data_IF_716124244708
#
_entry.id   IF_716124244708
#
_cell.length_a   1.000
_cell.length_b   1.000
_cell.length_c   1.000
_cell.angle_alpha   90.00
_cell.angle_beta   90.00
_cell.angle_gamma   90.00
#
_symmetry.space_group_name_H-M   'P 1'
#
loop_
_entity.id
_entity.type
_entity.pdbx_description
1 polymer ?
#
# COMPACT_ATOMS: atom_id res chain seq x y z
N UNK A 1 11.64 -72.01 20.93
CA UNK A 1 11.38 -69.92 20.68
C UNK A 1 10.30 -70.06 19.33
N UNK A 2 9.11 -69.54 20.35
CA UNK A 2 8.17 -69.24 19.32
C UNK A 2 8.50 -67.66 18.68
N UNK A 3 8.26 -67.73 17.34
CA UNK A 3 8.21 -66.63 17.02
C UNK A 3 7.40 -65.51 16.67
N UNK A 4 6.64 -65.04 17.27
CA UNK A 4 5.78 -63.66 17.52
C UNK A 4 5.73 -63.00 15.93
N UNK A 5 4.95 -63.47 14.98
CA UNK A 5 4.85 -62.54 13.82
C UNK A 5 4.39 -61.78 14.49
N UNK A 6 4.27 -60.46 14.19
CA UNK A 6 3.20 -58.72 14.27
C UNK A 6 2.87 -58.64 12.89
N UNK A 7 1.41 -58.81 13.16
CA UNK A 7 1.22 -58.16 11.44
C UNK A 7 1.03 -56.97 11.19
N UNK A 8 1.94 -56.68 10.41
CA UNK A 8 1.43 -55.45 9.77
C UNK A 8 0.29 -55.19 9.23
N UNK A 9 -0.20 -53.79 9.79
CA UNK A 9 -1.54 -53.58 9.20
C UNK A 9 -1.58 -52.50 8.02
N UNK A 10 -1.61 -52.62 7.13
CA UNK A 10 -1.95 -52.00 6.02
C UNK A 10 -3.13 -50.40 5.63
N UNK A 11 -2.49 -49.61 5.57
CA UNK A 11 -3.48 -48.85 5.00
C UNK A 11 -4.64 -49.01 3.87
N UNK A 12 -5.97 -48.86 4.26
CA UNK A 12 -6.61 -49.28 3.59
C UNK A 12 -7.62 -48.75 2.60
N UNK A 13 -7.67 -48.72 0.95
CA UNK A 13 -8.19 -47.93 0.13
C UNK A 13 -9.02 -46.97 0.50
N UNK A 14 -10.12 -47.36 0.91
CA UNK A 14 -11.29 -46.46 1.83
C UNK A 14 -11.08 -45.20 2.90
N UNK A 15 -9.80 -45.62 3.81
CA UNK A 15 -9.28 -44.72 4.68
C UNK A 15 -8.36 -43.61 3.58
N UNK A 16 -7.88 -44.31 2.94
CA UNK A 16 -7.28 -42.76 1.95
C UNK A 16 -8.27 -41.72 1.22
N UNK A 17 -9.49 -42.78 0.92
CA UNK A 17 -10.35 -41.75 0.01
C UNK A 17 -10.93 -40.68 1.04
N UNK A 18 -11.52 -41.18 2.17
CA UNK A 18 -12.20 -40.73 3.02
C UNK A 18 -11.07 -39.20 3.78
N UNK A 19 -9.93 -39.46 3.44
CA UNK A 19 -8.73 -38.56 3.84
C UNK A 19 -9.23 -37.73 2.86
N UNK A 20 -8.25 -38.03 1.29
CA UNK A 20 -8.99 -37.04 0.01
C UNK A 20 -10.48 -36.23 0.06
N UNK A 21 -11.32 -37.19 0.37
CA UNK A 21 -12.54 -36.03 0.17
C UNK A 21 -12.81 -35.15 1.32
N UNK A 22 -12.06 -35.33 2.26
CA UNK A 22 -12.10 -34.77 3.38
C UNK A 22 -11.52 -33.28 3.16
N UNK A 23 -10.33 -33.69 2.37
CA UNK A 23 -8.92 -32.47 2.26
C UNK A 23 -10.01 -31.64 0.68
N UNK A 24 -10.15 -32.03 0.42
CA UNK A 24 -11.07 -31.47 -0.86
C UNK A 24 -11.95 -30.68 -0.56
N UNK A 25 -12.95 -30.78 -0.04
CA UNK A 25 -14.34 -30.41 0.98
C UNK A 25 -13.59 -28.76 1.90
N UNK A 26 -12.53 -29.29 2.77
CA UNK A 26 -11.87 -28.58 3.60
C UNK A 26 -11.07 -27.11 2.35
N UNK A 27 -9.90 -27.53 1.48
CA UNK A 27 -10.05 -26.78 0.80
C UNK A 27 -10.62 -25.83 -0.09
N UNK A 28 -12.28 -26.18 -0.59
CA UNK A 28 -12.94 -25.73 -1.25
C UNK A 28 -13.63 -24.31 -0.59
N UNK A 29 -13.33 -24.31 1.00
CA UNK A 29 -14.07 -23.75 1.86
C UNK A 29 -13.05 -22.42 1.83
N UNK A 30 -12.43 -22.83 2.83
CA UNK A 30 -11.11 -21.53 3.17
C UNK A 30 -10.29 -21.07 2.16
N UNK A 31 -10.42 -21.13 0.60
CA UNK A 31 -10.21 -20.48 -0.49
C UNK A 31 -10.81 -18.82 -0.20
N UNK A 32 -11.78 -18.76 -0.47
CA UNK A 32 -12.75 -17.67 -0.75
C UNK A 32 -12.64 -16.57 0.29
N UNK A 33 -13.14 -16.88 1.81
CA UNK A 33 -12.69 -16.69 2.59
C UNK A 33 -11.65 -15.58 2.76
N UNK A 34 -10.14 -15.98 2.56
CA UNK A 34 -8.88 -15.45 2.75
C UNK A 34 -8.91 -14.56 1.23
N UNK A 35 -9.32 -14.20 0.55
CA UNK A 35 -9.32 -13.28 -0.49
C UNK A 35 -9.95 -12.04 0.12
N UNK A 36 -11.08 -11.96 0.57
CA UNK A 36 -11.97 -10.98 1.09
C UNK A 36 -10.76 -10.08 2.88
N UNK A 37 -10.39 -10.90 3.53
CA UNK A 37 -10.01 -10.58 4.25
C UNK A 37 -8.27 -9.41 3.72
N UNK A 38 -7.88 -10.15 2.78
CA UNK A 38 -6.36 -9.85 2.19
C UNK A 38 -7.26 -7.96 1.44
N UNK A 39 -8.25 -8.26 1.09
CA UNK A 39 -8.51 -7.01 0.42
C UNK A 39 -9.31 -5.85 1.37
N UNK A 40 -9.50 -6.23 2.26
CA UNK A 40 -9.93 -5.51 3.71
C UNK A 40 -8.98 -4.81 4.42
N UNK A 41 -7.52 -6.06 4.62
CA UNK A 41 -6.60 -5.09 4.55
C UNK A 41 -5.49 -4.18 4.08
N UNK A 42 -5.42 -4.27 2.33
CA UNK A 42 -5.29 -3.60 1.92
C UNK A 42 -6.10 -2.32 2.01
N UNK A 43 -7.07 -2.17 1.76
CA UNK A 43 -7.52 -0.78 1.69
C UNK A 43 -7.12 -0.19 2.75
N UNK A 44 -7.47 -0.80 4.30
CA UNK A 44 -6.81 -0.35 5.47
C UNK A 44 -5.54 0.06 5.75
N UNK A 45 -4.42 -0.62 4.81
CA UNK A 45 -3.33 0.12 4.84
C UNK A 45 -3.07 1.13 3.48
N UNK A 46 -4.05 1.41 2.77
CA UNK A 46 -4.06 2.40 1.70
C UNK A 46 -4.80 3.55 2.56
N UNK A 47 -5.82 3.56 3.13
CA UNK A 47 -5.89 3.89 3.79
C UNK A 47 -5.42 5.14 4.93
N UNK A 48 -4.27 4.25 5.95
CA UNK A 48 -2.88 4.58 6.96
C UNK A 48 -2.00 4.99 6.01
N UNK A 49 -1.94 5.13 4.62
CA UNK A 49 -0.71 5.22 3.83
C UNK A 49 -1.08 6.87 3.86
N UNK A 50 -2.70 6.86 2.90
CA UNK A 50 -3.37 8.24 2.59
C UNK A 50 -3.15 9.17 3.60
N UNK A 51 -3.61 8.83 5.07
CA UNK A 51 -3.68 9.81 5.76
C UNK A 51 -1.93 10.08 6.24
N UNK A 52 -0.87 9.32 6.19
CA UNK A 52 0.53 9.65 6.23
C UNK A 52 0.61 10.49 5.25
N UNK A 53 0.52 10.39 4.64
CA UNK A 53 0.63 11.85 3.21
C UNK A 53 0.00 12.74 3.24
N UNK A 54 -1.71 12.54 3.95
CA UNK A 54 -2.16 14.12 4.04
C UNK A 54 -1.58 14.53 5.20
N UNK A 55 -0.99 13.95 6.23
CA UNK A 55 0.00 14.89 7.27
C UNK A 55 1.20 15.09 7.02
N UNK A 56 2.05 14.48 6.08
CA UNK A 56 3.11 15.29 5.83
C UNK A 56 3.11 16.28 4.82
N UNK A 57 1.75 16.65 3.96
CA UNK A 57 1.64 17.78 2.72
C UNK A 57 1.49 19.00 4.03
N UNK A 58 0.26 18.53 5.28
CA UNK A 58 0.27 19.54 5.71
C UNK A 58 0.75 20.40 6.57
N UNK A 59 1.53 19.40 7.20
CA UNK A 59 3.16 19.88 7.99
C UNK A 59 3.91 20.85 6.92
N UNK A 60 4.36 20.16 5.46
CA UNK A 60 4.80 21.05 4.72
C UNK A 60 4.36 22.14 4.54
N UNK A 61 2.67 22.47 4.20
CA UNK A 61 2.32 23.50 4.04
C UNK A 61 2.11 24.88 5.25
N UNK A 62 2.21 24.24 6.30
CA UNK A 62 2.67 25.08 7.56
C UNK A 62 3.79 25.89 7.30
N UNK A 63 5.12 24.76 6.92
CA UNK A 63 6.02 25.78 7.14
C UNK A 63 6.39 26.59 5.77
N UNK A 64 5.49 26.12 4.89
CA UNK A 64 5.77 26.95 3.08
C UNK A 64 4.43 27.97 2.84
N UNK A 65 4.31 28.50 3.66
CA UNK A 65 3.04 29.67 4.00
C UNK A 65 1.54 29.56 3.17
N UNK A 66 1.75 28.12 3.58
CA UNK A 66 0.30 27.27 2.96
C UNK A 66 0.18 26.95 1.31
N UNK A 67 1.43 26.78 0.75
CA UNK A 67 1.75 26.31 -0.23
C UNK A 67 2.72 24.74 -0.37
N UNK A 68 1.70 24.17 -1.51
CA UNK A 68 1.48 22.40 -0.86
C UNK A 68 2.89 22.04 -2.04
N UNK A 69 2.80 21.10 -1.87
CA UNK A 69 3.98 20.68 -3.00
C UNK A 69 3.94 20.51 -4.06
N UNK A 70 4.89 21.24 -4.88
CA UNK A 70 4.34 21.25 -6.12
C UNK A 70 5.54 20.87 -7.31
N UNK A 71 7.05 20.15 -6.93
CA UNK A 71 7.66 19.30 -7.20
C UNK A 71 7.26 18.37 -7.46
N UNK A 72 7.01 17.77 -8.75
CA UNK A 72 6.80 16.29 -9.16
C UNK A 72 7.59 15.45 -10.12
N UNK A 73 8.84 15.75 -9.67
CA UNK A 73 10.26 15.05 -10.57
C UNK A 73 10.05 13.55 -10.22
N UNK A 74 9.89 12.96 -11.55
CA UNK A 74 10.36 11.53 -11.06
C UNK A 74 8.72 11.01 -10.80
N UNK A 75 7.53 11.86 -10.98
CA UNK A 75 6.35 11.17 -10.50
C UNK A 75 6.23 10.50 -8.87
N UNK A 76 7.05 11.69 -7.93
CA UNK A 76 7.07 11.43 -6.53
C UNK A 76 7.13 13.21 -5.95
N UNK A 77 7.17 13.35 -4.86
CA UNK A 77 7.06 14.73 -4.25
C UNK A 77 8.38 14.50 -3.33
N UNK A 78 9.24 14.96 -4.23
CA UNK A 78 10.72 14.61 -3.11
C UNK A 78 10.72 16.17 -2.28
N UNK A 79 9.94 17.30 -2.69
CA UNK A 79 9.64 18.38 -1.07
C UNK A 79 9.29 17.63 0.44
N UNK A 80 8.14 16.15 -0.03
CA UNK A 80 8.38 15.23 1.07
C UNK A 80 9.49 14.76 1.40
N UNK A 81 10.70 14.31 1.42
CA UNK A 81 11.56 13.29 1.13
C UNK A 81 12.64 14.01 1.62
N UNK A 82 12.82 15.43 1.16
CA UNK A 82 14.37 15.83 1.08
C UNK A 82 13.95 17.78 1.91
N UNK A 83 14.82 18.45 2.04
CA UNK A 83 14.79 19.17 2.81
C UNK A 83 14.80 20.21 2.15
N UNK A 84 14.10 21.30 2.33
CA UNK A 84 13.52 22.67 1.36
C UNK A 84 14.07 24.19 2.19
N UNK A 85 13.92 24.77 1.34
CA UNK A 85 14.00 26.66 1.91
C UNK A 85 12.72 26.45 2.11
N UNK A 86 12.80 28.02 2.39
CA UNK A 86 11.08 28.70 2.75
C UNK A 86 10.35 28.54 1.14
N UNK A 87 10.76 28.32 0.22
CA UNK A 87 10.01 28.71 -1.00
C UNK A 87 9.65 27.47 -1.46
N UNK A 88 10.36 26.37 -0.82
CA UNK A 88 10.02 24.63 -1.09
C UNK A 88 10.94 24.06 -2.35
N UNK A 89 12.38 24.87 -2.16
CA UNK A 89 13.79 24.41 -3.07
C UNK A 89 14.18 23.41 -2.16
N UNK A 90 14.90 22.35 -3.03
CA UNK A 90 15.28 21.19 -2.12
C UNK A 90 17.10 21.95 -2.63
N UNK A 91 17.78 21.30 -1.17
CA UNK A 91 18.91 21.26 -1.27
C UNK A 91 19.63 21.37 0.14
N UNK A 92 20.65 21.93 0.43
CA UNK A 92 21.90 21.80 1.68
C UNK A 92 21.81 22.99 2.17
N UNK A 93 22.78 22.71 3.57
CA UNK A 93 22.68 24.34 4.12
C UNK A 93 22.19 24.84 5.41
N UNK A 94 22.52 26.44 5.80
CA UNK A 94 20.87 26.53 7.01
C UNK A 94 20.15 27.25 6.20
N UNK A 95 19.87 27.37 4.86
CA UNK A 95 18.69 28.18 4.65
C UNK A 95 17.86 27.11 4.00
N UNK A 96 18.19 25.78 3.93
CA UNK A 96 17.02 24.15 3.73
C UNK A 96 16.89 23.37 5.06
N UNK A 97 16.40 24.27 6.33
CA UNK A 97 16.01 24.32 7.31
C UNK A 97 14.63 23.48 7.56
N UNK A 98 13.72 23.06 6.62
CA UNK A 98 12.36 22.47 6.35
C UNK A 98 12.80 21.23 6.31
N UNK A 99 11.59 20.20 6.55
CA UNK A 99 11.58 18.74 6.30
C UNK A 99 12.53 17.91 7.01
N UNK A 100 12.66 16.84 6.42
CA UNK A 100 12.03 15.82 5.94
C UNK A 100 10.94 15.74 6.40
N UNK A 101 9.55 15.42 5.75
CA UNK A 101 8.16 15.37 5.85
C UNK A 101 7.92 14.11 6.29
N UNK A 102 8.29 12.92 5.30
CA UNK A 102 8.13 11.84 5.28
C UNK A 102 9.76 11.30 5.58
N UNK A 103 10.18 10.64 6.23
CA UNK A 103 11.22 9.54 6.75
C UNK A 103 12.47 8.90 5.56
N UNK A 104 11.03 8.48 4.75
CA UNK A 104 11.44 7.10 3.19
C UNK A 104 10.90 7.37 2.14
N UNK A 105 11.26 7.40 1.08
CA UNK A 105 9.79 7.18 -0.10
C UNK A 105 8.33 7.13 0.11
N UNK A 106 7.49 7.66 -0.80
CA UNK A 106 6.06 7.43 -0.87
C UNK A 106 6.18 5.76 -0.84
N UNK A 107 5.66 5.36 0.33
CA UNK A 107 4.78 3.91 0.15
C UNK A 107 4.44 3.69 -1.36
N UNK A 108 4.26 2.24 -1.06
CA UNK A 108 3.42 1.81 -2.59
C UNK A 108 1.95 1.85 -1.69
N UNK A 109 1.06 2.29 -2.97
CA UNK A 109 -0.61 1.99 -2.77
C UNK A 109 -0.57 0.57 -2.62
N UNK A 110 -1.09 -0.39 -1.48
CA UNK A 110 -1.20 -2.12 -1.15
C UNK A 110 -2.48 -2.70 -2.37
N UNK A 111 -3.28 -1.21 -3.31
CA UNK A 111 -4.23 -1.60 -4.09
C UNK A 111 -3.78 -2.29 -5.08
N UNK A 112 -2.41 -1.37 -5.89
CA UNK A 112 -2.05 -1.41 -7.13
C UNK A 112 -0.24 -1.99 -6.79
N UNK A 113 -0.27 -1.58 -5.68
CA UNK A 113 1.50 -2.12 -5.28
C UNK A 113 2.67 -0.63 -6.64
N UNK A 114 1.81 0.32 -6.52
CA UNK A 114 2.49 1.27 -7.21
C UNK A 114 2.68 2.64 -6.07
N UNK A 115 3.73 3.19 -6.33
CA UNK A 115 4.58 4.52 -5.32
C UNK A 115 4.08 5.48 -6.62
N UNK A 116 4.17 5.59 -7.55
CA UNK A 116 4.19 7.03 -8.90
C UNK A 116 2.83 7.34 -8.16
N UNK A 117 3.19 8.84 -8.45
CA UNK A 117 2.25 10.10 -7.74
C UNK A 117 1.97 10.96 -9.47
N UNK A 118 0.52 10.85 -9.70
CA UNK A 118 -0.19 11.50 -11.06
C UNK A 118 -0.69 12.64 -10.45
N UNK A 119 -0.62 13.46 -11.56
CA UNK A 119 -1.41 15.14 -11.07
C UNK A 119 -2.82 14.74 -11.28
N UNK A 120 -3.48 15.04 -10.64
CA UNK A 120 -5.12 15.59 -10.59
C UNK A 120 -5.34 16.04 -11.71
N UNK A 121 -6.47 15.48 -12.94
CA UNK A 121 -6.79 15.94 -14.25
C UNK A 121 -7.94 17.04 -13.99
N UNK A 122 -8.66 16.33 -12.48
CA UNK A 122 -9.86 17.50 -12.22
C UNK A 122 -9.54 17.13 -10.50
N UNK A 123 -10.54 18.01 -9.98
CA UNK A 123 -10.18 17.84 -8.48
C UNK A 123 -11.99 17.73 -8.17
N UNK A 124 -12.38 17.03 -7.66
CA UNK A 124 -12.36 15.23 -7.29
C UNK A 124 -12.30 14.75 -9.03
N UNK A 125 -11.14 13.68 -8.71
CA UNK A 125 -10.80 12.89 -9.54
C UNK A 125 -11.62 11.98 -10.07
N UNK A 126 -12.41 12.12 -11.01
CA UNK A 126 -13.47 11.55 -12.14
C UNK A 126 -13.52 9.95 -12.23
N UNK A 127 -11.59 9.31 -12.86
CA UNK A 127 -11.21 8.38 -12.89
C UNK A 127 -10.09 8.16 -11.77
N UNK A 128 -10.34 7.12 -11.06
CA UNK A 128 -9.20 6.75 -10.37
C UNK A 128 -8.80 5.41 -11.13
N UNK A 129 -8.81 5.29 -11.80
CA UNK A 129 -7.90 3.65 -12.74
C UNK A 129 -6.95 4.07 -13.02
N UNK A 130 -5.87 5.39 -12.67
CA UNK A 130 -4.43 5.73 -13.32
C UNK A 130 -3.88 4.72 -12.82
N UNK A 131 -2.68 3.92 -13.70
CA UNK A 131 -1.60 3.37 -13.20
C UNK A 131 -0.86 3.57 -11.94
N UNK A 132 -0.88 4.93 -11.53
CA UNK A 132 -0.34 5.62 -10.52
C UNK A 132 -0.91 5.04 -9.30
N UNK A 133 -0.42 4.88 -7.89
CA UNK A 133 -0.36 4.50 -6.93
C UNK A 133 -0.87 5.40 -6.11
N UNK A 134 -0.81 7.02 -6.43
CA UNK A 134 -1.65 8.15 -5.61
C UNK A 134 -1.69 9.24 -6.78
N UNK A 135 -3.09 9.59 -6.70
CA UNK A 135 -2.94 10.57 -7.59
C UNK A 135 -3.55 11.80 -6.45
N UNK A 136 -2.20 12.92 -6.77
CA UNK A 136 -2.31 14.54 -6.20
C UNK A 136 -2.76 15.66 -6.84
N UNK A 137 -3.35 16.57 -6.27
CA UNK A 137 -3.50 18.41 -6.76
C UNK A 137 -1.99 18.91 -6.12
N UNK A 138 -1.51 19.25 -6.85
CA UNK A 138 -0.34 20.45 -6.38
C UNK A 138 -1.00 21.94 -6.12
N UNK A 139 -2.04 22.48 -6.05
CA UNK A 139 -2.76 23.65 -6.01
C UNK A 139 -3.46 23.38 -4.41
N UNK A 140 -4.42 22.36 -4.42
CA UNK A 140 -4.78 22.23 -2.63
C UNK A 140 -4.19 21.06 -1.79
N UNK A 141 -3.48 20.17 -2.39
CA UNK A 141 -2.73 20.01 -1.33
C UNK A 141 -3.16 18.21 -1.64
N UNK A 142 -4.11 18.00 -1.75
CA UNK A 142 -5.34 16.96 -1.95
C UNK A 142 -4.79 15.82 -2.23
N UNK A 143 -4.56 14.55 -1.58
CA UNK A 143 -4.17 13.14 -2.14
C UNK A 143 -5.33 12.29 -2.25
N UNK A 144 -5.56 11.36 -3.16
CA UNK A 144 -6.44 10.55 -3.41
C UNK A 144 -5.71 9.13 -3.81
N UNK A 145 -6.24 7.89 -3.11
CA UNK A 145 -5.62 6.44 -3.75
C UNK A 145 -5.98 6.47 -4.97
N UNK A 146 -4.81 5.68 -6.07
CA UNK A 146 -5.29 5.39 -7.00
C UNK A 146 -5.96 3.64 -7.36
N UNK A 147 -6.85 3.02 -8.15
CA UNK A 147 -7.64 2.23 -7.99
C UNK A 147 -8.41 2.43 -6.98
N UNK A 148 -9.32 2.82 -6.04
CA UNK A 148 -10.31 2.87 -5.47
C UNK A 148 -11.53 2.87 -5.96
N UNK A 149 -11.94 1.47 -6.08
CA UNK A 149 -13.30 1.09 -6.52
C UNK A 149 -14.42 1.29 -5.74
#
# INVERSE_FOLDING_TARGET
>A
MRSVRTKREGFTLVEVMIVVVTMAIIAGMVIPQFNEAVQDAKVSAALSNLHMLSNAIENYKVQHDGRAPDDLTGQTLPQLTHRTDKAGNIGTGPQHRYGPYLLAQITANPLNDSAVVSVAAKVPPENLETLSGWIYDPVSGRVWAGEFN
#
